data_IF_139170326052
#
_entry.id   IF_139170326052
#
_cell.length_a   1.000
_cell.length_b   1.000
_cell.length_c   1.000
_cell.angle_alpha   90.00
_cell.angle_beta   90.00
_cell.angle_gamma   90.00
#
_symmetry.space_group_name_H-M   'P 1'
#
loop_
_entity.id
_entity.type
_entity.pdbx_description
1 polymer ?
#
# COMPACT_ATOMS: atom_id res chain seq x y z
N UNK A 1 20.21 9.01 -34.27
CA UNK A 1 21.13 8.48 -33.10
C UNK A 1 19.49 7.46 -32.13
N UNK A 2 19.92 6.50 -31.95
CA UNK A 2 19.24 5.50 -30.92
C UNK A 2 19.57 6.88 -29.74
N UNK A 3 18.30 6.90 -28.66
CA UNK A 3 18.06 7.12 -27.64
C UNK A 3 18.47 6.14 -26.49
N UNK A 4 19.74 6.15 -25.21
CA UNK A 4 19.96 5.53 -24.68
C UNK A 4 18.86 5.47 -23.37
N UNK A 5 18.31 4.43 -22.94
CA UNK A 5 17.36 3.94 -21.96
C UNK A 5 17.53 4.99 -20.61
N UNK A 6 18.16 5.26 -20.28
CA UNK A 6 18.62 6.31 -18.85
C UNK A 6 18.25 7.61 -19.17
N UNK A 7 18.59 8.30 -20.86
CA UNK A 7 18.17 9.40 -21.24
C UNK A 7 16.78 9.64 -21.41
N UNK A 8 16.38 8.55 -22.26
CA UNK A 8 14.87 8.54 -22.33
C UNK A 8 14.11 9.13 -21.18
N UNK A 9 14.70 8.05 -19.72
CA UNK A 9 14.05 8.11 -18.70
C UNK A 9 14.33 9.12 -18.06
N UNK A 10 15.27 9.99 -17.94
CA UNK A 10 15.34 11.31 -17.60
C UNK A 10 14.34 12.46 -18.42
N UNK A 11 14.02 12.23 -19.23
CA UNK A 11 12.91 13.20 -19.74
C UNK A 11 12.17 12.78 -19.66
N UNK A 12 11.21 11.71 -19.38
CA UNK A 12 10.09 11.23 -18.38
C UNK A 12 10.13 11.90 -17.14
N UNK A 13 11.10 12.12 -16.47
CA UNK A 13 11.14 12.07 -14.95
C UNK A 13 11.07 13.58 -15.06
N UNK A 14 11.55 14.75 -15.97
CA UNK A 14 11.38 15.81 -16.17
C UNK A 14 9.68 16.20 -16.33
N UNK A 15 9.39 15.43 -17.29
CA UNK A 15 7.83 15.62 -17.44
C UNK A 15 6.93 15.22 -16.42
N UNK A 16 7.38 14.31 -15.58
CA UNK A 16 7.05 14.05 -14.36
C UNK A 16 6.69 15.03 -13.13
N UNK A 17 7.89 16.01 -13.37
CA UNK A 17 7.85 17.42 -12.01
C UNK A 17 6.65 18.31 -11.75
N UNK A 18 5.75 17.59 -11.09
CA UNK A 18 5.09 18.58 -9.94
C UNK A 18 5.54 20.16 -9.50
N UNK A 19 4.93 20.56 -9.96
CA UNK A 19 5.32 22.67 -9.57
C UNK A 19 5.06 22.57 -7.41
N UNK A 20 6.65 22.98 -7.31
CA UNK A 20 6.63 22.85 -6.00
C UNK A 20 5.80 23.25 -5.29
N UNK A 21 5.02 24.44 -5.37
CA UNK A 21 3.53 25.40 -5.02
C UNK A 21 2.56 24.20 -5.14
N UNK A 22 2.41 23.46 -5.91
CA UNK A 22 1.09 22.19 -6.33
C UNK A 22 1.32 21.52 -5.12
N UNK A 23 2.62 21.14 -4.78
CA UNK A 23 3.04 19.97 -3.98
C UNK A 23 3.08 20.39 -2.34
N UNK A 24 3.43 21.53 -2.19
CA UNK A 24 3.20 22.18 -1.00
C UNK A 24 1.93 22.95 -0.55
N UNK A 25 0.79 22.60 -1.65
CA UNK A 25 -0.49 22.85 -1.17
C UNK A 25 -1.10 21.54 -1.04
N UNK A 26 -0.80 20.47 -2.15
CA UNK A 26 -0.98 18.96 -1.58
C UNK A 26 -0.86 18.92 -0.19
N UNK A 27 0.10 18.58 0.23
CA UNK A 27 0.71 18.51 1.97
C UNK A 27 -0.56 19.35 2.67
N UNK A 28 -0.65 20.20 2.45
CA UNK A 28 -1.07 21.05 3.28
C UNK A 28 -2.41 20.66 3.81
N UNK A 29 -3.37 20.59 2.39
CA UNK A 29 -4.93 19.86 2.41
C UNK A 29 -4.67 18.92 2.86
N UNK A 30 -3.58 17.64 2.72
CA UNK A 30 -3.50 16.45 3.47
C UNK A 30 -3.58 16.39 4.82
N UNK A 31 -2.50 17.40 4.94
CA UNK A 31 -2.90 17.26 6.68
C UNK A 31 -4.37 18.41 7.66
N UNK A 32 -4.92 19.06 6.42
CA UNK A 32 -6.31 19.57 7.08
C UNK A 32 -7.29 18.26 6.88
N UNK A 33 -7.25 17.18 5.46
CA UNK A 33 -7.91 16.32 5.77
C UNK A 33 -7.98 15.59 7.06
N UNK A 34 -6.75 15.33 7.16
CA UNK A 34 -6.37 14.19 8.51
C UNK A 34 -6.46 14.55 9.65
N UNK A 35 -6.50 16.06 9.89
CA UNK A 35 -7.04 16.53 10.95
C UNK A 35 -8.56 16.76 11.35
N UNK A 36 -8.87 16.78 10.41
CA UNK A 36 -10.85 16.38 10.00
C UNK A 36 -10.95 15.46 10.63
N UNK A 37 -10.66 14.00 9.98
CA UNK A 37 -10.38 12.66 10.22
C UNK A 37 -10.21 11.99 11.45
N UNK A 38 -9.11 12.59 12.10
CA UNK A 38 -8.93 12.47 13.82
C UNK A 38 -10.33 12.43 14.87
N UNK A 39 -10.25 14.33 14.56
CA UNK A 39 -11.15 14.68 14.96
C UNK A 39 -12.56 14.16 15.08
N UNK A 40 -12.98 13.72 14.06
CA UNK A 40 -14.72 13.43 13.78
C UNK A 40 -14.40 11.53 14.09
N UNK A 41 -13.53 10.91 14.60
CA UNK A 41 -13.02 9.49 15.13
C UNK A 41 -13.13 9.85 16.76
N UNK A 42 -12.25 10.85 17.28
CA UNK A 42 -12.17 11.60 18.50
C UNK A 42 -13.92 11.83 18.90
N UNK A 43 -14.96 12.62 17.95
CA UNK A 43 -15.98 13.00 18.88
C UNK A 43 -16.72 11.94 18.42
N UNK A 44 -16.46 10.45 17.72
CA UNK A 44 -17.40 9.71 17.94
C UNK A 44 -16.82 8.15 18.95
N UNK A 45 -15.81 8.87 20.19
CA UNK A 45 -14.52 8.14 20.76
C UNK A 45 -14.57 6.76 20.50
N UNK A 46 -14.14 7.09 19.35
CA UNK A 46 -13.26 5.75 18.48
C UNK A 46 -12.31 5.34 18.84
N UNK A 47 -11.73 3.98 19.76
CA UNK A 47 -10.50 3.17 19.76
C UNK A 47 -9.37 3.94 18.92
N UNK A 48 -9.83 4.70 17.91
CA UNK A 48 -8.45 4.92 16.93
C UNK A 48 -8.51 6.72 16.91
N UNK A 49 -9.38 7.16 17.87
CA UNK A 49 -8.90 8.56 18.03
C UNK A 49 -7.31 9.21 18.68
N UNK A 50 -6.92 9.77 17.83
CA UNK A 50 -5.98 10.11 17.95
C UNK A 50 -4.57 9.19 17.23
N UNK A 51 -5.08 8.06 16.45
CA UNK A 51 -4.05 7.06 16.42
C UNK A 51 -3.50 7.70 14.85
N UNK A 52 -4.95 8.42 13.95
CA UNK A 52 -4.35 8.69 12.87
C UNK A 52 -3.12 10.07 12.41
N UNK A 53 -2.05 10.24 13.79
CA UNK A 53 -0.68 10.94 13.34
C UNK A 53 -0.08 10.77 11.99
N UNK A 54 -0.02 9.59 11.71
CA UNK A 54 0.82 9.18 10.04
C UNK A 54 0.05 9.19 8.85
N UNK A 55 -1.17 9.19 8.66
CA UNK A 55 -2.50 8.96 7.93
C UNK A 55 -2.14 10.10 6.71
N UNK A 56 -1.09 11.41 6.94
CA UNK A 56 -0.98 12.23 5.71
C UNK A 56 0.63 11.58 4.86
N UNK A 57 1.13 10.44 5.52
CA UNK A 57 2.14 9.83 4.81
C UNK A 57 1.30 8.61 3.85
N UNK A 58 0.45 8.06 4.49
CA UNK A 58 0.07 7.41 3.48
C UNK A 58 -1.01 8.01 2.24
N UNK A 59 -1.11 9.21 2.22
CA UNK A 59 -1.62 10.20 0.80
C UNK A 59 -1.36 10.08 -0.23
N UNK A 60 -1.88 9.88 -1.75
CA UNK A 60 -1.55 10.40 -2.79
C UNK A 60 -2.31 11.50 -3.41
N UNK A 61 -1.62 12.24 -4.11
CA UNK A 61 -2.20 13.37 -5.02
C UNK A 61 -2.63 12.79 -6.17
N UNK A 62 -3.33 12.58 -6.61
CA UNK A 62 -3.58 12.20 -8.30
C UNK A 62 -4.39 13.51 -8.71
N UNK A 63 -3.90 13.79 -10.54
CA UNK A 63 -4.45 15.13 -11.10
C UNK A 63 -3.96 14.17 -12.46
N UNK A 64 -5.58 13.78 -13.34
CA UNK A 64 -5.40 13.08 -14.81
C UNK A 64 -4.59 11.86 -14.15
N UNK A 65 -3.14 11.61 -15.43
CA UNK A 65 -2.38 10.43 -15.66
C UNK A 65 -1.01 10.99 -14.42
N UNK A 66 -1.06 12.01 -13.63
CA UNK A 66 0.11 12.47 -13.03
C UNK A 66 -0.09 12.25 -11.33
N UNK A 67 0.91 11.24 -10.41
CA UNK A 67 0.47 11.74 -9.02
C UNK A 67 1.71 12.22 -8.22
N UNK A 68 1.45 12.49 -7.18
CA UNK A 68 2.31 12.47 -6.06
C UNK A 68 2.22 11.81 -5.00
N UNK A 69 3.33 11.98 -3.90
CA UNK A 69 2.74 11.00 -2.88
C UNK A 69 4.25 12.19 -1.54
N UNK A 70 3.81 11.62 -0.71
CA UNK A 70 4.75 12.99 0.42
C UNK A 70 6.30 12.05 0.50
N UNK A 71 7.60 12.87 0.43
CA UNK A 71 8.37 12.37 0.87
C UNK A 71 8.57 11.40 1.89
N UNK A 72 8.03 11.07 3.07
CA UNK A 72 7.85 10.12 4.35
C UNK A 72 6.77 9.01 3.51
N UNK A 73 6.41 9.26 2.48
CA UNK A 73 4.74 8.11 2.22
C UNK A 73 4.95 6.73 3.27
N UNK A 74 4.00 6.66 3.24
CA UNK A 74 4.08 4.94 3.47
C UNK A 74 2.84 4.26 3.33
N UNK A 75 2.64 2.56 3.40
CA UNK A 75 1.51 2.05 3.48
C UNK A 75 0.76 1.61 4.19
N UNK A 76 1.11 1.90 5.63
CA UNK A 76 0.78 1.47 7.13
C UNK A 76 0.14 2.64 7.74
N UNK A 77 -1.00 2.55 8.47
CA UNK A 77 -1.53 3.48 9.30
C UNK A 77 -0.50 2.52 10.71
N UNK A 78 0.13 3.44 11.21
CA UNK A 78 0.68 3.45 12.42
C UNK A 78 0.24 3.40 13.83
N UNK A 79 -0.48 2.11 14.00
CA UNK A 79 -0.72 2.39 15.75
C UNK A 79 -0.52 2.20 16.93
N UNK A 80 -0.05 3.12 17.10
CA UNK A 80 0.93 3.17 18.95
C UNK A 80 -0.77 2.76 20.17
N UNK A 81 -0.45 1.80 20.12
CA UNK A 81 -1.41 0.77 21.46
C UNK A 81 -0.78 1.23 22.71
N UNK A 82 -1.99 2.66 23.41
CA UNK A 82 -2.28 3.73 24.72
C UNK A 82 -2.37 2.77 25.50
N UNK A 83 -2.72 1.32 25.78
CA UNK A 83 -3.19 0.46 26.89
C UNK A 83 -1.70 -0.56 27.08
N UNK A 84 -2.00 -1.09 28.06
CA UNK A 84 -0.45 -2.46 28.53
C UNK A 84 -1.08 -3.31 28.35
N UNK A 85 -0.28 -4.32 27.30
CA UNK A 85 -0.08 -5.23 26.43
C UNK A 85 0.94 -5.95 26.57
N UNK A 86 1.06 -7.69 26.09
CA UNK A 86 2.25 -8.43 26.32
C UNK A 86 1.77 -8.94 24.62
N UNK A 87 3.38 -9.18 24.58
CA UNK A 87 3.65 -9.43 23.43
C UNK A 87 4.00 -11.21 23.51
N UNK A 88 3.59 -12.27 23.39
CA UNK A 88 3.75 -13.50 22.80
C UNK A 88 4.33 -13.67 21.29
N UNK A 89 5.29 -14.77 21.23
CA UNK A 89 6.01 -15.24 19.96
C UNK A 89 5.67 -16.45 19.75
N UNK A 90 5.23 -16.55 18.55
CA UNK A 90 4.68 -17.38 18.08
C UNK A 90 6.13 -18.19 17.73
N UNK A 91 6.35 -19.23 17.16
CA UNK A 91 7.31 -19.58 16.04
C UNK A 91 7.12 -19.40 14.12
N UNK A 92 8.46 -18.72 14.05
CA UNK A 92 8.35 -17.95 12.48
C UNK A 92 7.65 -16.51 12.35
N UNK A 93 7.93 -15.95 13.22
CA UNK A 93 7.98 -14.30 13.03
C UNK A 93 6.83 -13.75 13.21
N UNK A 94 5.46 -15.13 13.97
CA UNK A 94 4.55 -14.57 14.28
C UNK A 94 4.11 -14.36 15.36
N UNK A 95 3.65 -12.97 15.92
CA UNK A 95 3.11 -12.46 17.57
C UNK A 95 1.75 -12.44 17.73
N UNK A 96 1.65 -13.14 19.33
CA UNK A 96 0.18 -12.89 19.35
C UNK A 96 0.17 -11.26 20.68
N UNK A 97 -0.67 -10.66 20.73
CA UNK A 97 -0.86 -9.55 21.46
C UNK A 97 -2.19 -9.69 22.23
N UNK A 98 -1.72 -9.49 23.81
CA UNK A 98 -2.62 -9.90 24.86
C UNK A 98 -3.34 -8.68 25.55
N UNK A 99 -4.32 -8.02 26.00
CA UNK A 99 -4.51 -7.29 26.36
C UNK A 99 -4.33 -7.83 28.43
N UNK A 100 -3.88 -6.82 28.56
CA UNK A 100 -3.79 -6.66 30.49
C UNK A 100 -5.21 -6.21 30.97
N UNK A 101 -6.04 -5.98 30.20
CA UNK A 101 -7.44 -5.19 30.77
C UNK A 101 -8.94 -6.38 31.18
N UNK A 102 -7.82 -7.75 31.02
CA UNK A 102 -8.75 -8.73 31.53
C UNK A 102 -8.82 -9.27 32.88
N UNK A 103 -8.92 -9.63 34.02
CA UNK A 103 -8.87 -10.52 34.89
C UNK A 103 -7.82 -11.69 34.34
N UNK A 104 -6.47 -11.73 35.65
CA UNK A 104 -5.24 -13.04 35.37
C UNK A 104 -5.55 -14.07 34.91
N UNK A 105 -7.41 -14.86 34.91
CA UNK A 105 -7.59 -15.87 34.75
C UNK A 105 -8.28 -16.05 32.72
N UNK A 106 -8.12 -14.87 32.31
CA UNK A 106 -8.84 -14.83 30.78
C UNK A 106 -7.84 -14.00 30.28
N UNK A 107 -6.88 -14.28 29.33
CA UNK A 107 -5.83 -13.62 28.43
C UNK A 107 -6.75 -13.73 27.12
N UNK A 108 -7.10 -12.55 27.08
CA UNK A 108 -7.83 -12.10 25.36
C UNK A 108 -6.65 -11.68 24.57
N UNK A 109 -6.50 -12.27 23.44
CA UNK A 109 -5.62 -12.18 22.27
C UNK A 109 -6.24 -10.36 21.55
N UNK A 110 -5.79 -9.72 21.15
CA UNK A 110 -6.28 -8.73 20.16
C UNK A 110 -6.27 -9.25 18.64
N UNK A 111 -7.88 -9.31 18.34
CA UNK A 111 -7.82 -9.70 17.15
C UNK A 111 -7.50 -8.78 16.06
N UNK A 112 -6.60 -8.76 15.13
CA UNK A 112 -6.25 -8.71 13.98
C UNK A 112 -7.79 -8.17 13.12
N UNK A 113 -8.12 -9.27 12.96
CA UNK A 113 -9.73 -8.80 12.34
C UNK A 113 -10.70 -7.95 12.93
N UNK A 114 -10.61 -7.87 13.83
CA UNK A 114 -11.43 -7.23 14.79
C UNK A 114 -11.29 -5.85 15.29
N UNK A 115 -9.69 -5.28 14.86
CA UNK A 115 -9.30 -3.87 14.97
C UNK A 115 -9.58 -3.67 13.27
N UNK A 116 -9.56 -4.86 12.58
CA UNK A 116 -9.62 -4.48 10.89
C UNK A 116 -11.34 -3.93 10.70
N UNK A 117 -11.94 -4.85 10.93
CA UNK A 117 -13.40 -4.85 11.43
C UNK A 117 -14.07 -3.11 12.02
N UNK A 118 -13.47 -2.92 13.12
CA UNK A 118 -13.81 -1.59 13.79
C UNK A 118 -13.60 -0.59 12.90
N UNK A 119 -11.97 -0.54 12.70
CA UNK A 119 -12.07 0.62 11.94
C UNK A 119 -12.94 1.10 10.53
N UNK A 120 -13.29 0.16 9.93
CA UNK A 120 -14.18 0.13 8.74
C UNK A 120 -15.47 0.14 8.93
N UNK A 121 -16.12 -0.06 10.04
CA UNK A 121 -17.22 0.15 10.44
C UNK A 121 -17.35 1.79 11.14
N UNK A 122 -16.67 2.05 11.72
CA UNK A 122 -15.98 3.95 11.74
C UNK A 122 -15.44 4.45 10.34
N UNK A 123 -15.01 4.08 10.04
CA UNK A 123 -15.11 4.70 8.67
C UNK A 123 -16.20 4.93 8.14
N UNK A 124 -16.66 3.98 7.99
CA UNK A 124 -18.27 3.51 6.82
C UNK A 124 -19.32 4.44 7.25
N UNK A 125 -19.71 4.64 9.05
CA UNK A 125 -20.58 5.78 9.42
C UNK A 125 -20.27 7.21 9.00
N UNK A 126 -19.06 7.50 9.57
CA UNK A 126 -18.64 8.51 9.00
C UNK A 126 -18.53 9.24 7.86
N UNK A 127 -17.86 8.64 6.99
CA UNK A 127 -18.01 9.11 5.59
C UNK A 127 -19.39 8.57 4.78
N UNK A 128 -19.87 7.47 5.24
CA UNK A 128 -20.77 7.52 4.17
C UNK A 128 -21.65 8.44 3.75
N UNK A 129 -21.90 9.52 4.34
CA UNK A 129 -22.74 10.44 4.19
C UNK A 129 -22.14 11.68 3.28
N UNK A 130 -20.61 10.98 3.03
CA UNK A 130 -20.00 12.11 1.97
C UNK A 130 -19.42 13.04 2.01
N UNK A 131 -18.99 13.74 3.80
CA UNK A 131 -18.72 14.70 4.08
C UNK A 131 -18.01 15.90 3.69
N UNK A 132 -18.65 16.87 3.24
CA UNK A 132 -17.88 18.04 2.54
C UNK A 132 -16.34 18.94 3.40
N UNK A 133 -15.18 18.72 3.37
CA UNK A 133 -14.65 19.35 3.83
C UNK A 133 -13.60 20.51 3.19
N UNK A 134 -13.75 21.94 3.48
CA UNK A 134 -13.19 22.79 3.52
C UNK A 134 -11.60 23.18 3.80
N UNK A 135 -10.17 22.87 2.71
CA UNK A 135 -9.44 23.11 2.67
C UNK A 135 -8.98 24.67 2.16
N UNK A 136 -9.05 25.67 3.02
CA UNK A 136 -8.60 26.93 2.55
C UNK A 136 -9.79 27.46 0.94
N UNK A 137 -8.50 27.33 -0.03
CA UNK A 137 -8.94 27.58 -1.47
C UNK A 137 -9.59 26.14 -2.00
N UNK A 138 -9.68 25.28 -1.28
CA UNK A 138 -10.32 24.03 -2.31
C UNK A 138 -11.37 23.39 -1.35
N UNK A 139 -12.42 22.71 -1.81
CA UNK A 139 -13.32 21.36 -1.37
C UNK A 139 -13.79 20.58 -1.46
N UNK A 140 -13.45 19.60 -0.72
CA UNK A 140 -13.21 17.79 -0.69
C UNK A 140 -14.58 17.57 -0.52
N UNK A 141 -14.90 16.89 -1.06
CA UNK A 141 -15.95 15.36 -0.70
C UNK A 141 -15.24 14.14 0.06
N UNK A 142 -15.60 13.85 0.69
CA UNK A 142 -14.90 12.54 1.12
C UNK A 142 -15.62 11.15 0.72
N UNK A 143 -15.09 10.44 0.47
CA UNK A 143 -15.79 8.99 0.69
C UNK A 143 -15.02 7.91 0.95
N UNK A 144 -15.30 6.86 1.43
CA UNK A 144 -14.78 5.42 1.92
C UNK A 144 -14.53 4.38 1.45
N UNK A 145 -13.94 3.78 0.76
CA UNK A 145 -14.12 2.15 0.14
C UNK A 145 -13.04 1.15 1.10
N UNK A 146 -13.44 0.33 1.31
CA UNK A 146 -12.40 -1.06 1.57
C UNK A 146 -13.10 -2.20 0.69
N UNK A 147 -12.28 -3.43 0.86
CA UNK A 147 -12.79 -4.57 0.77
C UNK A 147 -13.58 -5.23 1.68
N UNK A 148 -14.51 -6.52 0.98
CA UNK A 148 -15.31 -6.91 2.32
C UNK A 148 -14.53 -8.37 2.78
N UNK A 149 -12.95 -8.32 2.58
CA UNK A 149 -12.37 -9.21 3.21
C UNK A 149 -11.98 -9.28 4.49
N UNK A 150 -11.61 -9.92 5.23
CA UNK A 150 -11.40 -9.77 6.83
C UNK A 150 -10.19 -8.46 7.15
N UNK A 151 -9.08 -8.79 6.24
CA UNK A 151 -8.09 -8.16 6.35
C UNK A 151 -7.49 -7.19 4.92
N UNK A 152 -7.87 -6.06 4.77
CA UNK A 152 -7.63 -5.25 3.30
C UNK A 152 -7.42 -3.90 3.93
N UNK A 153 -6.84 -3.54 2.84
CA UNK A 153 -6.33 -1.72 2.78
C UNK A 153 -7.79 -0.55 2.84
N UNK A 154 -7.72 0.01 3.85
CA UNK A 154 -8.85 1.32 3.84
C UNK A 154 -8.36 2.23 2.59
N UNK A 155 -9.02 2.78 2.05
CA UNK A 155 -9.19 3.98 1.34
C UNK A 155 -10.39 4.55 1.58
N UNK A 156 -9.58 6.11 1.89
CA UNK A 156 -10.44 7.40 1.81
C UNK A 156 -9.82 8.29 0.84
N UNK A 157 -11.14 8.63 -0.08
CA UNK A 157 -10.81 9.40 -1.30
C UNK A 157 -11.44 10.79 -0.90
N UNK A 158 -10.48 11.87 -1.03
CA UNK A 158 -11.02 13.12 -1.32
C UNK A 158 -11.28 13.71 -2.55
N UNK A 159 -11.98 13.85 -3.53
CA UNK A 159 -12.35 14.13 -4.53
C UNK A 159 -12.54 16.31 -4.35
N UNK A 160 -11.51 17.01 -5.33
CA UNK A 160 -11.80 18.00 -5.28
C UNK A 160 -12.65 18.19 -6.45
N UNK A 161 -13.70 19.62 -5.70
CA UNK A 161 -15.14 19.20 -6.31
C UNK A 161 -14.99 20.75 -7.77
N UNK A 162 -13.83 21.58 -7.49
CA UNK A 162 -14.03 22.58 -8.65
C UNK A 162 -12.62 22.34 -9.55
N UNK A 163 -12.32 20.78 -9.33
CA UNK A 163 -11.54 20.63 -9.95
C UNK A 163 -11.17 20.27 -11.85
N UNK A 164 -10.52 21.16 -12.93
CA UNK A 164 -11.07 20.53 -14.46
C UNK A 164 -10.10 19.13 -14.71
N UNK A 165 -9.58 18.78 -13.80
CA UNK A 165 -8.51 17.42 -13.80
C UNK A 165 -9.15 16.25 -12.70
N UNK A 166 -10.63 16.34 -12.19
CA UNK A 166 -10.43 15.69 -11.86
C UNK A 166 -9.51 15.35 -10.51
N UNK A 167 -8.84 16.39 -9.50
CA UNK A 167 -7.85 16.12 -8.99
C UNK A 167 -8.58 15.69 -7.42
N UNK A 168 -7.88 14.60 -6.93
CA UNK A 168 -8.20 13.80 -5.95
C UNK A 168 -7.33 13.51 -4.62
N UNK A 169 -7.24 13.36 -3.58
CA UNK A 169 -6.23 12.67 -2.42
C UNK A 169 -6.76 11.69 -1.97
N UNK A 170 -5.74 10.75 -2.36
CA UNK A 170 -6.17 9.07 -1.74
C UNK A 170 -5.30 8.94 -0.45
N UNK A 171 -5.59 8.84 0.36
CA UNK A 171 -5.39 8.28 1.52
C UNK A 171 -5.48 6.34 1.51
N UNK A 172 -4.52 5.77 1.23
CA UNK A 172 -4.53 4.37 1.24
C UNK A 172 -3.41 3.19 2.19
N UNK A 173 -3.95 2.37 3.24
CA UNK A 173 -3.64 1.90 3.85
C UNK A 173 -4.10 0.95 4.93
N UNK A 174 -3.04 0.11 5.22
CA UNK A 174 -3.02 -1.01 5.89
C UNK A 174 -3.06 -0.40 7.66
N UNK A 175 -3.74 -1.28 8.62
CA UNK A 175 -3.23 -1.33 9.95
C UNK A 175 -2.08 -2.00 10.20
N UNK A 176 -1.03 -1.33 11.20
CA UNK A 176 0.12 -1.87 11.33
C UNK A 176 -0.18 -1.55 12.95
N UNK A 177 0.62 -2.35 13.98
CA UNK A 177 0.26 -1.94 15.50
C UNK A 177 2.35 -1.52 15.61
N UNK A 178 2.68 -0.28 16.06
CA UNK A 178 3.75 0.05 16.28
C UNK A 178 4.43 -0.25 17.77
N UNK A 179 5.20 -0.46 18.00
CA UNK A 179 5.86 -1.26 19.19
C UNK A 179 7.66 -0.41 19.23
N UNK A 180 7.97 0.66 19.67
CA UNK A 180 8.68 1.68 19.79
C UNK A 180 9.84 0.19 20.19
N UNK A 181 11.29 0.45 20.32
CA UNK A 181 12.28 -0.84 20.63
C UNK A 181 12.24 -0.20 22.27
N UNK A 182 12.06 1.07 22.90
CA UNK A 182 12.83 1.48 23.30
C UNK A 182 11.72 0.80 25.01
N UNK A 183 10.34 0.62 24.66
CA UNK A 183 9.48 -0.45 25.47
C UNK A 183 9.24 -1.54 24.99
N UNK A 184 9.10 -2.25 24.09
CA UNK A 184 9.14 -3.20 23.79
C UNK A 184 9.98 -4.02 22.68
N UNK A 185 10.62 -4.93 23.36
CA UNK A 185 12.38 -5.00 22.53
C UNK A 185 11.26 -6.23 21.30
N UNK A 186 12.25 -5.99 20.21
CA UNK A 186 12.28 -6.65 19.26
C UNK A 186 12.28 -8.06 19.51
N UNK A 187 11.15 -9.01 18.93
CA UNK A 187 11.46 -10.49 19.14
C UNK A 187 12.93 -10.91 18.36
N UNK A 188 13.92 -12.06 19.35
CA UNK A 188 15.00 -12.35 18.53
C UNK A 188 15.13 -13.20 17.47
N UNK A 189 13.42 -13.99 17.15
CA UNK A 189 13.80 -14.47 15.63
C UNK A 189 13.15 -13.24 14.57
N UNK A 190 12.49 -12.50 14.80
CA UNK A 190 12.26 -11.67 14.01
C UNK A 190 13.49 -11.26 12.77
N UNK A 191 13.51 -11.68 11.29
CA UNK A 191 14.11 -11.29 10.22
C UNK A 191 14.80 -10.04 10.51
N UNK A 192 16.32 -9.65 10.53
CA UNK A 192 16.70 -8.38 10.19
C UNK A 192 17.11 -8.20 9.04
N UNK A 193 17.12 -7.06 7.76
CA UNK A 193 17.55 -6.97 6.81
C UNK A 193 19.29 -7.44 6.96
N UNK A 194 20.22 -7.50 6.40
CA UNK A 194 21.76 -7.84 6.52
C UNK A 194 22.64 -6.41 6.44
N UNK A 195 21.69 -5.06 5.79
CA UNK A 195 21.96 -4.21 5.99
C UNK A 195 22.01 -2.88 6.50
N UNK A 196 21.01 -3.52 7.57
CA UNK A 196 20.21 -2.35 8.81
C UNK A 196 20.94 -2.74 10.26
N UNK A 197 21.81 -2.10 10.53
CA UNK A 197 22.59 -2.22 12.08
C UNK A 197 20.96 -1.97 13.01
N UNK A 198 20.99 -2.38 14.21
CA UNK A 198 19.47 -2.76 15.28
C UNK A 198 20.05 -1.40 15.91
N UNK A 199 21.23 -0.52 15.83
CA UNK A 199 21.39 1.05 16.97
C UNK A 199 20.34 2.06 15.94
N UNK A 200 20.00 1.74 14.86
CA UNK A 200 19.57 2.54 13.56
C UNK A 200 17.70 2.61 13.59
N UNK A 201 17.20 1.60 14.56
CA UNK A 201 16.23 1.15 14.78
C UNK A 201 15.33 1.94 15.93
N UNK A 202 13.99 2.66 15.62
CA UNK A 202 13.20 3.26 16.34
C UNK A 202 12.45 2.17 17.09
N UNK A 203 11.52 1.43 16.09
CA UNK A 203 10.55 0.32 16.50
C UNK A 203 10.24 -0.41 15.21
N UNK A 204 9.72 -1.42 15.59
CA UNK A 204 9.18 -3.24 15.17
C UNK A 204 7.87 -2.63 14.90
N UNK A 205 7.14 -3.53 13.91
CA UNK A 205 5.39 -3.51 13.31
C UNK A 205 4.93 -4.66 14.03
N UNK A 206 3.42 -4.93 13.72
CA UNK A 206 2.86 -6.11 14.06
C UNK A 206 2.06 -5.63 12.79
N UNK A 207 2.54 -6.59 12.00
CA UNK A 207 1.24 -6.35 10.92
C UNK A 207 0.29 -7.28 10.73
N UNK A 208 -1.11 -7.12 10.36
CA UNK A 208 -2.35 -8.24 10.10
C UNK A 208 -1.67 -9.54 9.26
N UNK A 209 -1.58 -10.52 9.54
CA UNK A 209 -1.59 -11.87 8.74
C UNK A 209 -2.90 -11.47 7.35
N UNK A 210 -2.47 -11.84 6.26
CA UNK A 210 -3.57 -11.16 5.15
C UNK A 210 -4.20 -12.78 4.96
N UNK A 211 -5.65 -12.52 4.74
CA UNK A 211 -6.58 -14.00 5.06
C UNK A 211 -5.99 -15.35 3.70
N UNK A 212 -5.13 -14.76 2.91
CA UNK A 212 -4.69 -15.20 2.10
C UNK A 212 -3.46 -16.23 2.24
N UNK A 213 -2.93 -15.95 3.49
CA UNK A 213 -1.91 -16.45 3.75
C UNK A 213 -2.26 -17.89 4.52
N UNK A 214 -1.49 -18.99 4.04
CA UNK A 214 -1.55 -20.27 4.46
C UNK A 214 -1.50 -20.06 6.72
N UNK A 215 -1.19 -19.34 6.90
CA UNK A 215 -0.71 -19.04 8.32
C UNK A 215 -1.88 -18.21 9.21
N UNK A 216 -2.97 -17.85 8.11
CA UNK A 216 -4.10 -16.89 8.84
C UNK A 216 -4.74 -17.30 10.18
N UNK A 217 -4.21 -16.58 10.92
CA UNK A 217 -5.50 -16.76 11.94
C UNK A 217 -5.41 -14.97 12.35
N UNK A 218 -7.44 -14.84 12.45
CA UNK A 218 -7.31 -13.36 13.08
C UNK A 218 -7.09 -13.08 14.00
N UNK A 219 -6.10 -13.78 14.73
CA UNK A 219 -5.41 -12.95 16.32
C UNK A 219 -3.79 -13.13 16.36
N UNK A 220 -3.25 -13.44 14.91
CA UNK A 220 -2.02 -13.42 14.94
C UNK A 220 -1.64 -11.98 14.03
N UNK A 221 -0.34 -11.66 14.32
CA UNK A 221 0.42 -10.76 13.45
C UNK A 221 1.39 -11.35 13.29
N UNK A 222 2.21 -11.02 12.38
CA UNK A 222 3.20 -10.91 11.50
C UNK A 222 4.08 -9.59 11.88
N UNK A 223 5.62 -9.95 12.71
CA UNK A 223 6.98 -9.46 13.29
C UNK A 223 7.21 -8.97 12.12
N UNK A 224 7.33 -7.47 11.88
CA UNK A 224 8.35 -7.13 10.86
C UNK A 224 9.14 -5.68 11.06
N UNK A 225 10.24 -5.61 10.58
CA UNK A 225 11.59 -4.96 10.81
C UNK A 225 11.04 -3.63 9.30
N UNK A 226 10.30 -2.55 9.88
CA UNK A 226 10.59 -1.59 8.66
C UNK A 226 11.53 -0.52 8.38
N UNK A 227 12.12 -1.33 7.44
CA UNK A 227 13.46 -0.08 7.21
C UNK A 227 12.81 0.85 6.59
N UNK A 228 12.31 1.07 6.29
CA UNK A 228 11.96 2.51 5.78
C UNK A 228 12.02 3.89 6.71
N UNK A 229 11.82 3.47 8.05
CA UNK A 229 11.58 4.35 9.04
C UNK A 229 13.25 4.72 9.10
N UNK A 230 14.70 4.22 8.60
CA UNK A 230 15.31 5.24 8.58
C UNK A 230 16.44 5.56 6.80
N UNK A 231 15.42 5.38 6.36
CA UNK A 231 15.49 6.07 4.82
C UNK A 231 15.93 7.18 4.47
N UNK A 232 17.01 7.95 3.95
CA UNK A 232 17.72 9.05 3.56
C UNK A 232 16.46 9.82 3.12
N UNK A 233 16.37 11.40 2.95
CA UNK A 233 15.49 12.24 2.18
C UNK A 233 15.74 12.00 0.73
N UNK A 234 17.08 11.35 0.49
CA UNK A 234 17.45 11.36 -1.07
C UNK A 234 16.99 10.03 -1.31
N UNK A 235 17.26 8.91 -0.50
CA UNK A 235 16.46 7.36 -1.05
C UNK A 235 14.98 7.82 -1.43
N UNK A 236 14.49 8.32 -0.41
CA UNK A 236 13.06 8.62 -0.29
C UNK A 236 12.47 8.98 -1.51
N UNK A 237 12.88 10.14 -2.06
CA UNK A 237 13.63 11.04 -3.38
C UNK A 237 13.18 10.23 -4.58
N UNK A 238 14.05 9.26 -4.66
CA UNK A 238 14.23 8.68 -5.77
C UNK A 238 13.06 7.33 -5.60
N UNK A 239 12.41 6.40 -5.01
CA UNK A 239 11.66 5.41 -4.33
C UNK A 239 10.47 6.19 -4.77
N UNK A 240 10.29 7.56 -4.32
CA UNK A 240 9.09 8.51 -4.87
C UNK A 240 8.58 8.74 -6.40
N UNK A 241 10.03 8.56 -6.87
CA UNK A 241 9.84 8.69 -8.53
C UNK A 241 10.21 7.58 -9.17
N UNK A 242 10.27 6.45 -8.74
CA UNK A 242 9.66 5.04 -9.27
C UNK A 242 8.36 4.80 -9.01
N UNK A 243 7.52 5.28 -7.87
CA UNK A 243 6.42 5.04 -7.83
C UNK A 243 5.57 5.60 -8.85
N UNK A 244 6.14 6.86 -8.97
CA UNK A 244 5.48 7.55 -9.98
C UNK A 244 5.50 7.01 -11.57
N UNK A 245 6.89 6.50 -12.07
CA UNK A 245 6.72 5.84 -13.05
C UNK A 245 6.14 4.79 -13.33
N UNK A 246 6.18 3.81 -12.09
CA UNK A 246 5.26 2.65 -12.23
C UNK A 246 3.97 3.17 -12.41
N UNK A 247 3.27 4.08 -12.07
CA UNK A 247 1.80 3.94 -11.94
C UNK A 247 1.66 4.57 -13.36
N UNK A 248 2.25 5.91 -13.68
CA UNK A 248 2.52 6.13 -15.11
C UNK A 248 2.13 4.96 -16.07
N UNK A 249 3.15 3.89 -16.03
CA UNK A 249 3.28 2.80 -16.91
C UNK A 249 2.05 1.89 -16.89
N UNK A 250 1.94 2.15 -15.28
CA UNK A 250 0.33 1.16 -15.35
C UNK A 250 -0.78 1.59 -15.93
N UNK A 251 -1.24 2.92 -15.93
CA UNK A 251 -1.81 3.58 -16.80
C UNK A 251 -1.98 3.79 -18.27
N UNK A 252 -0.73 3.57 -19.29
CA UNK A 252 -0.10 3.30 -20.35
C UNK A 252 -0.27 1.81 -20.95
N UNK A 253 -0.18 0.92 -19.52
CA UNK A 253 -0.84 -0.42 -20.13
C UNK A 253 -1.71 -0.74 -19.76
N UNK A 254 -3.20 -0.32 -19.59
CA UNK A 254 -3.67 -0.50 -18.66
C UNK A 254 -4.42 -1.46 -17.37
N UNK A 255 -2.76 -1.30 -16.43
CA UNK A 255 -2.76 -2.31 -15.55
C UNK A 255 -2.61 -2.19 -14.31
N UNK A 256 -3.57 -0.60 -14.62
CA UNK A 256 -3.28 0.03 -13.00
C UNK A 256 -4.53 -0.76 -12.17
N UNK A 257 -5.74 -1.14 -12.93
CA UNK A 257 -6.95 -1.46 -12.25
C UNK A 257 -6.58 -2.91 -11.44
N UNK A 258 -5.72 -3.73 -11.57
CA UNK A 258 -5.46 -4.63 -11.53
C UNK A 258 -3.99 -4.67 -10.43
N UNK A 259 -3.50 -3.04 -10.73
CA UNK A 259 -1.97 -3.24 -9.69
C UNK A 259 -2.27 -2.20 -8.10
N UNK A 260 -3.18 -1.27 -8.50
CA UNK A 260 -3.11 -0.27 -7.75
C UNK A 260 -2.78 0.75 -6.97
N UNK A 261 -2.17 1.75 -6.31
CA UNK A 261 -1.51 2.52 -6.03
C UNK A 261 -0.68 2.27 -4.88
N UNK A 262 -1.40 1.14 -3.62
CA UNK A 262 -1.24 1.31 -2.68
C UNK A 262 0.28 -0.11 -3.34
N UNK A 263 -0.71 -1.15 -3.71
CA UNK A 263 0.79 -2.09 -4.16
C UNK A 263 2.19 -1.76 -5.15
N UNK A 264 1.58 -1.06 -5.64
CA UNK A 264 3.20 -0.05 -6.24
C UNK A 264 4.23 0.45 -4.67
N UNK A 265 3.32 1.54 -4.15
CA UNK A 265 4.00 1.95 -2.72
C UNK A 265 4.35 0.68 -1.95
N UNK A 266 3.75 -0.14 -1.57
CA UNK A 266 3.91 -1.45 -0.91
C UNK A 266 4.99 -2.40 -1.31
N UNK A 267 4.78 -2.20 -2.63
CA UNK A 267 6.42 -3.30 -3.37
C UNK A 267 7.28 -2.65 -3.15
N UNK A 268 7.39 -1.12 -3.41
CA UNK A 268 8.59 -0.24 -2.81
C UNK A 268 9.00 -0.83 -1.47
N UNK A 269 8.24 -0.63 -1.03
CA UNK A 269 8.77 -0.64 0.60
C UNK A 269 9.16 -2.19 0.93
N UNK A 270 8.78 -2.77 0.34
CA UNK A 270 8.48 -4.70 0.47
C UNK A 270 10.39 -4.77 -0.59
N UNK A 271 10.42 -4.50 -1.15
CA UNK A 271 11.80 -4.61 -1.74
C UNK A 271 12.87 -4.27 -0.92
N UNK A 272 12.79 -2.55 -0.49
CA UNK A 272 13.55 -2.00 0.74
C UNK A 272 14.20 -3.12 1.97
N UNK A 273 12.67 -3.41 2.81
CA UNK A 273 12.46 -4.51 4.07
C UNK A 273 13.21 -5.69 3.23
N UNK A 274 13.01 -6.10 1.93
CA UNK A 274 13.64 -7.31 1.70
C UNK A 274 15.01 -7.35 0.97
N UNK A 275 15.55 -6.30 1.13
CA UNK A 275 17.02 -6.22 0.45
C UNK A 275 18.09 -5.28 1.39
N UNK A 276 17.30 -4.40 1.72
CA UNK A 276 17.54 -3.40 3.07
C UNK A 276 18.09 -2.04 2.30
N UNK A 277 17.82 -0.91 2.71
CA UNK A 277 17.99 0.40 1.95
C UNK A 277 19.15 0.02 1.05
N UNK A 278 20.01 0.06 1.51
CA UNK A 278 21.38 0.30 0.74
C UNK A 278 21.37 -0.68 -1.01
N UNK A 279 21.27 -2.04 -0.86
CA UNK A 279 21.28 -2.64 -1.92
C UNK A 279 20.02 -2.27 -2.32
N UNK A 280 18.75 -2.15 -2.02
CA UNK A 280 17.61 -1.58 -2.87
C UNK A 280 17.72 -0.43 -3.68
N UNK A 281 18.62 0.67 -2.80
CA UNK A 281 19.20 1.92 -3.78
C UNK A 281 19.55 2.15 -5.11
N UNK A 282 19.60 1.10 -6.18
CA UNK A 282 19.96 0.88 -7.04
C UNK A 282 19.82 2.17 -8.21
N UNK A 283 20.06 2.65 -9.01
CA UNK A 283 20.03 3.22 -10.14
C UNK A 283 18.48 2.96 -10.73
N UNK A 284 17.71 4.35 -11.06
CA UNK A 284 16.12 4.63 -10.79
C UNK A 284 15.61 3.12 -11.57
N UNK A 285 16.40 2.92 -13.50
CA UNK A 285 16.11 1.81 -14.16
C UNK A 285 16.24 0.73 -13.66
N UNK A 286 16.90 0.01 -13.01
CA UNK A 286 16.88 -1.37 -12.37
C UNK A 286 15.98 -1.43 -10.92
N UNK A 287 15.68 -0.41 -10.30
CA UNK A 287 14.43 -0.17 -9.50
C UNK A 287 13.21 -0.50 -10.19
N UNK A 288 12.81 0.34 -11.46
CA UNK A 288 11.67 0.24 -12.04
C UNK A 288 11.86 -1.35 -12.22
N UNK A 289 12.74 -1.93 -13.34
CA UNK A 289 12.99 -3.47 -13.58
C UNK A 289 12.10 -4.40 -12.05
N UNK A 290 13.13 -4.31 -10.93
CA UNK A 290 12.27 -4.86 -9.77
C UNK A 290 11.32 -4.39 -9.03
N UNK A 291 10.90 -3.57 -9.21
CA UNK A 291 9.42 -3.64 -8.82
C UNK A 291 8.37 -4.21 -10.05
N UNK A 292 8.54 -3.98 -11.62
CA UNK A 292 8.00 -4.65 -12.77
C UNK A 292 8.23 -6.30 -12.46
N UNK A 293 9.25 -6.62 -12.10
CA UNK A 293 9.50 -7.96 -11.63
C UNK A 293 9.04 -8.68 -10.56
N UNK A 294 9.13 -7.89 -9.51
CA UNK A 294 7.95 -8.30 -7.85
C UNK A 294 6.66 -8.37 -8.09
N UNK A 295 6.22 -7.16 -8.93
CA UNK A 295 4.88 -7.22 -9.15
C UNK A 295 4.64 -8.06 -9.90
N UNK A 296 4.94 -8.80 -11.00
CA UNK A 296 4.92 -9.16 -12.01
C UNK A 296 4.77 -10.82 -11.98
N UNK A 297 5.80 -11.27 -10.51
CA UNK A 297 6.22 -12.97 -10.53
C UNK A 297 5.35 -13.00 -9.44
N UNK A 298 5.14 -12.27 -8.31
CA UNK A 298 3.80 -11.94 -7.53
C UNK A 298 2.73 -12.56 -7.64
N UNK A 299 2.30 -12.04 -8.90
CA UNK A 299 0.54 -12.35 -9.56
C UNK A 299 0.90 -13.52 -10.16
N UNK A 300 1.61 -14.22 -10.74
CA UNK A 300 1.98 -15.08 -11.52
C UNK A 300 2.09 -16.22 -10.33
N UNK A 301 2.84 -15.61 -9.63
CA UNK A 301 2.57 -16.89 -8.07
C UNK A 301 1.17 -16.96 -7.41
N UNK A 302 0.26 -16.10 -7.30
CA UNK A 302 -0.74 -15.67 -6.61
C UNK A 302 -2.10 -16.93 -7.76
N UNK A 303 -1.76 -16.55 -8.70
CA UNK A 303 -2.18 -16.93 -10.03
C UNK A 303 -2.13 -18.96 -9.88
N UNK A 304 -0.95 -18.99 -9.92
CA UNK A 304 -0.53 -20.37 -9.97
C UNK A 304 -1.05 -20.75 -8.30
N UNK A 305 -0.97 -20.56 -7.79
CA UNK A 305 -1.43 -20.73 -6.26
C UNK A 305 -2.64 -21.27 -5.99
N UNK A 306 -3.37 -20.56 -6.78
CA UNK A 306 -4.98 -20.01 -7.06
C UNK A 306 -5.54 -21.59 -7.75
N UNK A 307 -4.39 -21.28 -8.80
CA UNK A 307 -5.29 -22.62 -9.90
C UNK A 307 -4.37 -24.29 -9.69
N UNK A 308 -3.34 -24.10 -8.21
CA UNK A 308 -3.13 -25.71 -7.52
C UNK A 308 -4.11 -25.96 -6.16
N UNK A 309 -4.69 -24.38 -5.52
CA UNK A 309 -5.57 -24.87 -4.40
C UNK A 309 -6.69 -24.55 -4.47
N UNK A 310 -7.34 -24.38 -5.85
CA UNK A 310 -8.35 -24.29 -5.98
C UNK A 310 -9.44 -23.01 -5.43
N UNK A 311 -8.57 -22.05 -5.08
CA UNK A 311 -8.90 -21.07 -4.30
C UNK A 311 -8.74 -20.10 -5.04
N UNK A 312 -9.80 -19.45 -5.83
CA UNK A 312 -9.23 -18.02 -6.17
C UNK A 312 -8.18 -16.67 -5.17
N UNK A 313 -7.52 -16.90 -4.79
CA UNK A 313 -6.86 -15.87 -4.79
C UNK A 313 -7.15 -14.73 -5.03
N UNK A 314 -8.14 -13.81 -5.16
CA UNK A 314 -8.58 -13.13 -5.95
C UNK A 314 -7.48 -11.86 -5.12
N UNK A 315 -7.34 -11.10 -6.58
CA UNK A 315 -6.82 -10.08 -6.80
C UNK A 315 -7.27 -8.76 -5.86
N UNK A 316 -6.75 -8.50 -5.47
CA UNK A 316 -7.29 -6.87 -4.68
C UNK A 316 -7.46 -6.53 -5.66
N UNK A 317 -8.76 -6.54 -6.27
CA UNK A 317 -9.07 -5.49 -7.30
C UNK A 317 -9.08 -4.24 -6.76
N UNK A 318 -8.52 -3.00 -6.32
CA UNK A 318 -8.26 -1.55 -5.95
C UNK A 318 -9.67 -1.24 -6.21
N UNK A 319 -10.40 -1.25 -4.76
CA UNK A 319 -11.81 -0.57 -5.27
C UNK A 319 -12.32 0.54 -6.01
N UNK A 320 -11.04 1.47 -5.57
CA UNK A 320 -10.80 2.93 -5.78
C UNK A 320 -10.26 3.24 -7.18
N UNK A 321 -9.94 2.51 -8.22
CA UNK A 321 -9.11 2.98 -9.15
C UNK A 321 -10.40 2.97 -10.86
N UNK A 322 -11.52 2.01 -10.04
CA UNK A 322 -12.34 2.15 -11.57
C UNK A 322 -13.65 3.40 -11.80
N UNK A 323 -14.14 4.06 -10.88
CA UNK A 323 -14.75 4.77 -11.08
C UNK A 323 -15.54 5.75 -9.76
N UNK A 324 -15.56 7.19 -10.26
CA UNK A 324 -16.56 7.94 -9.18
C UNK A 324 -17.41 7.29 -9.11
N UNK A 325 -17.65 7.80 -7.54
CA UNK A 325 -19.49 7.03 -6.89
C UNK A 325 -20.79 7.11 -8.09
N UNK A 326 -20.39 7.91 -8.71
CA UNK A 326 -21.66 7.84 -9.79
C UNK A 326 -21.58 7.06 -11.10
N UNK A 327 -20.35 6.63 -11.39
CA UNK A 327 -20.03 5.89 -12.73
C UNK A 327 -20.28 4.58 -12.10
N UNK A 328 -19.81 3.67 -10.75
CA UNK A 328 -19.82 2.45 -10.04
C UNK A 328 -21.20 2.21 -10.67
N UNK A 329 -22.63 2.24 -10.40
CA UNK A 329 -23.60 2.02 -10.47
C UNK A 329 -24.09 1.60 -12.16
N UNK A 330 -23.06 2.92 -12.71
CA UNK A 330 -23.51 2.53 -14.05
C UNK A 330 -22.52 1.58 -14.74
N UNK A 331 -21.55 1.41 -14.51
CA UNK A 331 -20.33 0.64 -14.84
C UNK A 331 -20.67 -0.45 -14.41
N UNK A 332 -20.86 -0.76 -13.06
CA UNK A 332 -21.23 -2.22 -13.03
C UNK A 332 -22.77 -2.95 -13.35
N UNK A 333 -23.58 -1.57 -14.00
CA UNK A 333 -24.61 -2.40 -14.14
C UNK A 333 -24.23 -2.89 -15.96
N UNK A 334 -23.69 -1.53 -16.37
CA UNK A 334 -22.77 -2.16 -17.96
C UNK A 334 -22.05 -3.25 -18.20
N UNK A 335 -20.95 -3.40 -16.79
CA UNK A 335 -19.94 -4.72 -16.77
C UNK A 335 -21.44 -5.99 -16.39
N UNK A 336 -21.98 -6.06 -15.74
CA UNK A 336 -22.81 -7.12 -15.95
C UNK A 336 -23.67 -7.19 -17.45
N UNK A 337 -23.78 -6.75 -17.71
CA UNK A 337 -24.73 -6.43 -19.38
C UNK A 337 -23.73 -7.28 -20.21
N UNK A 338 -22.52 -6.39 -20.13
CA UNK A 338 -21.16 -7.42 -20.75
C UNK A 338 -20.62 -8.66 -20.58
N UNK A 339 -20.62 -8.54 -19.42
CA UNK A 339 -20.19 -10.23 -18.81
C UNK A 339 -21.52 -11.10 -19.20
N UNK A 340 -22.10 -10.94 -19.74
CA UNK A 340 -23.62 -11.81 -19.85
C UNK A 340 -23.41 -11.85 -21.79
N UNK A 341 -22.33 -10.81 -22.14
CA UNK A 341 -22.48 -11.00 -23.56
C UNK A 341 -21.42 -11.17 -23.99
N UNK A 342 -20.27 -12.25 -24.40
CA UNK A 342 -19.51 -12.05 -24.91
C UNK A 342 -18.03 -11.52 -24.77
N UNK A 343 -17.11 -12.32 -24.23
CA UNK A 343 -15.29 -12.57 -24.93
C UNK A 343 -15.22 -13.06 -23.38
N UNK A 344 -14.37 -14.06 -24.10
CA UNK A 344 -13.27 -14.74 -23.25
C UNK A 344 -11.75 -13.74 -23.02
N UNK A 345 -11.30 -13.33 -22.45
CA UNK A 345 -10.02 -13.05 -22.42
C UNK A 345 -8.85 -13.70 -23.24
N UNK A 346 -8.23 -13.20 -24.15
CA UNK A 346 -7.36 -14.04 -25.53
C UNK A 346 -6.15 -14.30 -24.85
N UNK A 347 -5.76 -15.72 -24.20
CA UNK A 347 -4.57 -15.77 -23.60
C UNK A 347 -3.43 -16.04 -24.06
N UNK A 348 -3.74 -15.91 -25.80
CA UNK A 348 -2.31 -16.10 -26.39
C UNK A 348 -1.40 -15.14 -26.75
N UNK A 349 -2.18 -13.70 -26.72
CA UNK A 349 -0.98 -12.30 -26.28
C UNK A 349 -0.23 -12.83 -25.17
N UNK A 350 -0.59 -13.23 -24.23
CA UNK A 350 0.21 -13.18 -23.25
C UNK A 350 1.18 -14.84 -23.53
N UNK A 351 0.92 -15.53 -23.96
CA UNK A 351 1.86 -16.98 -24.23
C UNK A 351 3.00 -16.27 -25.52
N UNK A 352 2.87 -15.51 -25.91
CA UNK A 352 3.69 -15.08 -26.93
C UNK A 352 4.52 -14.13 -26.36
N UNK A 353 4.48 -13.16 -25.18
CA UNK A 353 5.26 -12.70 -24.67
C UNK A 353 6.41 -12.89 -23.41
N UNK A 354 5.59 -14.58 -23.05
CA UNK A 354 6.53 -15.11 -21.88
C UNK A 354 7.70 -16.30 -22.71
N UNK A 355 7.34 -16.38 -24.14
CA UNK A 355 8.26 -16.77 -25.34
C UNK A 355 9.67 -16.43 -25.08
N UNK A 356 9.11 -14.68 -25.71
CA UNK A 356 10.10 -13.94 -26.15
C UNK A 356 11.22 -13.69 -25.29
N UNK A 357 10.60 -13.76 -23.66
CA UNK A 357 11.51 -13.53 -22.41
C UNK A 357 12.50 -14.45 -22.22
N UNK A 358 11.66 -15.76 -22.62
CA UNK A 358 12.81 -17.06 -22.57
C UNK A 358 13.53 -17.06 -23.48
N UNK A 359 13.73 -16.34 -24.68
CA UNK A 359 14.73 -16.19 -25.37
C UNK A 359 16.07 -15.46 -25.43
N UNK A 360 15.45 -14.07 -24.32
CA UNK A 360 16.09 -12.96 -24.08
C UNK A 360 17.41 -13.27 -23.14
N UNK A 361 17.33 -14.23 -22.18
CA UNK A 361 17.92 -14.68 -20.87
C UNK A 361 19.11 -15.33 -21.01
N UNK A 362 20.42 -14.58 -20.93
CA UNK A 362 21.68 -15.43 -21.34
C UNK A 362 21.99 -16.66 -20.48
N UNK A 363 22.29 -17.98 -21.18
CA UNK A 363 22.59 -19.33 -20.81
C UNK A 363 23.88 -19.05 -20.24
N UNK A 364 23.87 -18.74 -18.99
CA UNK A 364 25.56 -19.56 -18.33
C UNK A 364 26.44 -20.54 -18.93
N UNK A 365 27.54 -19.72 -19.78
CA UNK A 365 28.65 -21.02 -20.38
C UNK A 365 29.05 -22.34 -19.19
N UNK A 366 28.64 -23.25 -20.23
CA UNK A 366 29.02 -24.47 -19.32
C UNK A 366 31.16 -24.61 -19.37
N UNK A 367 31.24 -24.40 -18.17
CA UNK A 367 32.95 -25.05 -18.29
C UNK A 367 33.08 -25.45 -18.98
N UNK A 368 34.15 -25.99 -20.36
CA UNK A 368 34.61 -26.77 -20.57
C UNK A 368 36.14 -27.51 -19.55
N UNK A 369 36.35 -28.84 -19.00
CA UNK A 369 37.75 -29.54 -19.03
C UNK A 369 38.37 -29.32 -19.69
#
# INVERSE_FOLDING_TARGET
MSLCFETALDMVVAQLKIPIKEHKAFLKDVELLSNFINQALADRKSIFAGSFTNLPETATYMCGNVIDVPDRFNCYLLLDLSYAHQVELDGDDYVYLHSDCRSRDVRSRISSVFLQKTLRDDLYDMLGRQPLVKCKARTYKLCFHTSIYPISAHTIIASQLDSKNNARIVFEFLLAIKFPLAKVPRPASMPMPESMPLQTMAYWLAMPVTHFDVHFNAQNYLGRVHVWQVATSDQRQRWRLAVRLSYMLSIINETLCTIGIHALKHTCINLCERYGLDKADKPLSHKLVDMMNTHGSHKLTEVSTAHNSGYLVNFEAHPALSADCFKTDVMLSKMQAKMKKANAVNMDKFKVLLELLRQNTPRKGKKQK
#
